data_IF_525366101172
#
_entry.id   IF_525366101172
#
_cell.length_a   1.000
_cell.length_b   1.000
_cell.length_c   1.000
_cell.angle_alpha   90.00
_cell.angle_beta   90.00
_cell.angle_gamma   90.00
#
_symmetry.space_group_name_H-M   'P 1'
#
loop_
_entity.id
_entity.type
_entity.pdbx_description
1 polymer ?
#
# COMPACT_ATOMS: atom_id res chain seq x y z
N UNK A 1 60.83 -14.45 48.25
CA UNK A 1 59.36 -14.89 47.75
C UNK A 1 58.72 -14.26 47.79
N UNK A 2 57.78 -13.38 46.41
CA UNK A 2 56.94 -13.57 45.71
C UNK A 2 56.93 -12.90 44.18
N UNK A 3 56.89 -13.60 42.97
CA UNK A 3 56.90 -12.70 41.70
C UNK A 3 55.64 -13.01 41.53
N UNK A 4 55.27 -11.39 41.19
CA UNK A 4 54.05 -11.39 40.69
C UNK A 4 53.55 -11.82 39.02
N UNK A 5 53.49 -12.62 38.49
CA UNK A 5 53.00 -13.21 36.87
C UNK A 5 51.80 -12.07 36.85
N UNK A 6 51.53 -11.03 36.08
CA UNK A 6 50.45 -10.05 35.18
C UNK A 6 49.98 -10.99 34.29
N UNK A 7 49.43 -11.79 34.54
CA UNK A 7 48.56 -12.66 33.17
C UNK A 7 48.00 -11.58 32.07
N UNK A 8 48.24 -11.34 31.22
CA UNK A 8 47.28 -10.82 30.03
C UNK A 8 46.43 -11.80 29.57
N UNK A 9 45.53 -11.78 30.12
CA UNK A 9 44.05 -12.37 29.39
C UNK A 9 43.18 -11.24 28.38
N UNK A 10 44.28 -11.03 27.05
CA UNK A 10 43.12 -10.45 26.35
C UNK A 10 42.22 -11.45 25.60
N UNK A 11 40.89 -10.68 26.25
CA UNK A 11 39.90 -11.64 25.56
C UNK A 11 39.30 -10.72 24.73
N UNK A 12 39.66 -11.01 23.34
CA UNK A 12 39.28 -10.79 22.00
C UNK A 12 37.78 -11.22 21.60
N UNK A 13 36.77 -10.33 21.91
CA UNK A 13 35.59 -10.84 22.10
C UNK A 13 35.44 -9.98 20.53
N UNK A 14 35.28 -11.15 19.61
CA UNK A 14 34.36 -10.50 18.10
C UNK A 14 32.95 -11.19 18.32
N UNK A 15 32.52 -9.62 18.28
CA UNK A 15 30.94 -9.74 18.03
C UNK A 15 30.76 -9.62 16.80
N UNK A 16 30.12 -10.09 16.21
CA UNK A 16 29.54 -10.93 15.02
C UNK A 16 28.50 -10.60 14.77
N UNK A 17 28.34 -9.27 14.43
CA UNK A 17 26.85 -8.94 13.55
C UNK A 17 26.20 -9.82 12.90
N UNK A 18 25.18 -11.01 13.24
CA UNK A 18 24.35 -11.82 12.92
C UNK A 18 23.83 -10.37 12.25
N UNK A 19 23.79 -10.43 10.57
CA UNK A 19 22.76 -9.43 10.28
C UNK A 19 21.48 -10.21 9.76
N UNK A 20 20.03 -9.97 10.30
CA UNK A 20 19.18 -10.52 10.45
C UNK A 20 18.74 -10.80 8.74
N UNK A 21 18.38 -12.29 8.80
CA UNK A 21 18.39 -12.56 7.08
C UNK A 21 17.54 -11.66 6.68
N UNK A 22 17.30 -11.78 5.59
CA UNK A 22 16.07 -10.93 4.94
C UNK A 22 14.49 -11.57 4.74
N UNK A 23 13.75 -11.41 5.13
CA UNK A 23 12.47 -12.14 4.65
C UNK A 23 12.46 -13.03 3.31
N UNK A 24 12.52 -12.33 2.57
CA UNK A 24 12.13 -12.70 1.26
C UNK A 24 13.98 -12.58 0.42
N UNK A 25 14.16 -13.43 0.00
CA UNK A 25 15.64 -13.66 -0.99
C UNK A 25 15.51 -12.87 -2.10
N UNK A 26 15.14 -11.63 -2.81
CA UNK A 26 15.28 -10.58 -3.94
C UNK A 26 16.43 -9.68 -3.56
N UNK A 27 16.74 -9.30 -4.55
CA UNK A 27 18.04 -8.41 -4.98
C UNK A 27 17.04 -7.09 -5.25
N UNK A 28 17.38 -5.95 -4.77
CA UNK A 28 16.28 -4.81 -4.74
C UNK A 28 17.40 -4.36 -6.16
N UNK A 29 18.49 -3.86 -6.99
CA UNK A 29 19.10 -3.66 -7.86
C UNK A 29 18.35 -3.93 -9.37
N UNK A 30 18.42 -5.74 -8.80
CA UNK A 30 17.34 -6.19 -10.13
C UNK A 30 15.90 -6.39 -10.01
N UNK A 31 15.29 -6.05 -9.20
CA UNK A 31 14.23 -5.28 -8.46
C UNK A 31 13.68 -4.07 -9.36
N UNK A 32 14.58 -3.13 -8.83
CA UNK A 32 14.43 -2.07 -9.65
C UNK A 32 14.14 -1.95 -11.12
N UNK A 33 15.31 -2.58 -12.31
CA UNK A 33 14.87 -2.43 -13.74
C UNK A 33 13.62 -3.28 -13.64
N UNK A 34 13.32 -4.58 -13.04
CA UNK A 34 12.33 -4.81 -13.70
C UNK A 34 10.96 -4.25 -13.45
N UNK A 35 10.84 -3.39 -12.03
CA UNK A 35 9.67 -2.24 -11.66
C UNK A 35 9.47 -1.49 -12.80
N UNK A 36 10.35 -1.21 -13.89
CA UNK A 36 10.02 0.06 -14.68
C UNK A 36 8.55 0.42 -14.97
N UNK A 37 7.75 -0.52 -15.59
CA UNK A 37 6.42 -0.74 -15.84
C UNK A 37 5.77 -0.28 -14.73
N UNK A 38 5.59 -1.26 -13.31
CA UNK A 38 4.97 -0.71 -12.29
C UNK A 38 4.47 0.71 -12.24
N UNK A 39 6.13 1.42 -12.48
CA UNK A 39 6.11 3.29 -11.85
C UNK A 39 4.64 4.14 -12.38
N UNK A 40 4.07 3.09 -13.77
CA UNK A 40 2.97 3.58 -14.44
C UNK A 40 1.89 3.92 -13.90
N UNK A 41 1.58 3.05 -12.61
CA UNK A 41 0.41 2.85 -12.35
C UNK A 41 0.53 3.08 -10.58
N UNK A 42 1.75 2.84 -10.09
CA UNK A 42 2.43 2.63 -8.72
C UNK A 42 2.81 3.95 -8.24
N UNK A 43 3.28 4.81 -9.39
CA UNK A 43 3.55 5.86 -9.05
C UNK A 43 5.41 5.60 -9.14
N UNK A 44 6.20 6.88 -9.39
CA UNK A 44 7.69 6.80 -9.19
C UNK A 44 7.86 6.02 -7.54
N UNK A 45 8.91 5.35 -7.63
CA UNK A 45 9.56 4.54 -6.54
C UNK A 45 8.41 3.75 -5.80
N UNK A 46 7.04 3.40 -6.46
CA UNK A 46 6.04 3.61 -5.35
C UNK A 46 4.81 4.01 -4.74
N UNK A 47 5.39 5.28 -4.64
CA UNK A 47 4.47 6.39 -4.32
C UNK A 47 3.56 6.95 -5.34
N UNK A 48 2.25 6.27 -5.27
CA UNK A 48 1.44 7.16 -6.26
C UNK A 48 0.39 7.90 -5.46
N UNK A 49 0.36 9.01 -6.40
CA UNK A 49 -0.27 10.49 -5.90
C UNK A 49 -1.80 10.40 -6.02
N UNK A 50 -2.10 10.01 -7.01
CA UNK A 50 -3.94 9.55 -7.39
C UNK A 50 -4.15 8.61 -6.00
N UNK A 51 -5.28 8.17 -5.90
CA UNK A 51 -5.81 7.61 -4.74
C UNK A 51 -6.22 6.36 -5.27
N UNK A 52 -6.20 6.21 -6.48
CA UNK A 52 -6.89 4.69 -6.95
C UNK A 52 -5.88 3.41 -6.65
N UNK A 53 -4.90 3.64 -7.06
CA UNK A 53 -3.51 2.78 -7.25
C UNK A 53 -3.21 2.80 -6.14
N UNK A 54 -2.64 1.35 -5.54
CA UNK A 54 -1.62 1.63 -3.89
C UNK A 54 -0.63 2.00 -4.50
N UNK A 55 -0.25 2.37 -3.36
CA UNK A 55 1.43 2.74 -2.89
C UNK A 55 2.11 1.47 -2.45
N UNK A 56 3.45 1.37 -3.25
CA UNK A 56 3.86 0.02 -2.70
C UNK A 56 5.55 0.35 -1.92
N UNK A 57 5.94 2.07 -1.84
CA UNK A 57 7.17 2.39 -1.66
C UNK A 57 6.55 1.94 0.45
N UNK A 58 7.94 1.10 0.94
CA UNK A 58 7.92 0.66 2.32
C UNK A 58 6.96 -0.34 2.98
N UNK A 59 6.77 -1.08 1.83
CA UNK A 59 5.59 -2.01 2.25
C UNK A 59 6.31 -3.38 2.49
N UNK A 60 5.74 -4.60 3.43
CA UNK A 60 6.67 -5.61 3.40
C UNK A 60 7.19 -6.40 2.61
N UNK A 61 8.15 -6.69 2.07
CA UNK A 61 8.43 -7.55 0.81
C UNK A 61 8.00 -8.73 0.86
N UNK A 62 7.57 -9.72 2.39
CA UNK A 62 6.67 -10.70 2.32
C UNK A 62 5.49 -10.60 1.52
N UNK A 63 4.99 -9.69 2.08
CA UNK A 63 3.41 -9.19 1.50
C UNK A 63 3.21 -9.08 -0.03
N UNK A 64 4.39 -8.33 -0.58
CA UNK A 64 4.37 -7.71 -1.91
C UNK A 64 4.17 -9.02 -2.59
N UNK A 65 5.25 -9.84 -2.30
CA UNK A 65 5.65 -11.55 -2.95
C UNK A 65 4.36 -12.45 -2.90
N UNK A 66 4.06 -12.04 -1.78
CA UNK A 66 2.57 -12.73 -1.80
C UNK A 66 1.67 -12.10 -2.58
N UNK A 67 1.31 -10.97 -2.60
CA UNK A 67 -0.04 -10.40 -3.24
C UNK A 67 0.21 -11.03 -5.20
N UNK A 68 1.90 -10.58 -5.53
CA UNK A 68 2.13 -10.93 -7.07
C UNK A 68 1.58 -12.57 -7.18
N UNK A 69 2.29 -12.81 -6.53
CA UNK A 69 1.33 -14.66 -6.50
C UNK A 69 0.06 -14.58 -6.58
N UNK A 70 -0.42 -14.53 -5.63
CA UNK A 70 -1.71 -14.70 -5.53
C UNK A 70 -2.28 -13.56 -7.21
N UNK A 71 -2.16 -12.69 -7.18
CA UNK A 71 -2.28 -12.24 -8.82
C UNK A 71 -1.91 -12.90 -9.61
N UNK A 72 -1.11 -13.57 -9.68
CA UNK A 72 -0.36 -14.62 -10.90
C UNK A 72 -0.98 -16.33 -10.48
N UNK A 73 -1.64 -16.38 -9.83
CA UNK A 73 -2.82 -17.73 -9.59
C UNK A 73 -3.86 -17.59 -10.03
N UNK A 74 -4.25 -16.07 -9.58
CA UNK A 74 -5.71 -15.71 -9.88
C UNK A 74 -6.02 -16.23 -8.49
N UNK A 75 -5.81 -16.02 -7.71
CA UNK A 75 -6.60 -16.66 -6.04
C UNK A 75 -6.97 -14.95 -5.83
N UNK A 76 -6.12 -14.04 -5.82
CA UNK A 76 -6.41 -12.29 -5.89
C UNK A 76 -6.60 -12.17 -7.46
N UNK A 77 -7.74 -11.99 -7.72
CA UNK A 77 -8.38 -10.85 -9.04
C UNK A 77 -8.25 -9.77 -9.15
N UNK A 78 -7.54 -9.71 -10.35
CA UNK A 78 -7.51 -8.13 -10.76
C UNK A 78 -7.36 -8.21 -12.44
N UNK A 79 -7.83 -8.21 -13.70
CA UNK A 79 -7.52 -8.16 -14.95
C UNK A 79 -5.94 -7.24 -14.97
N UNK A 80 -6.33 -6.02 -14.54
CA UNK A 80 -4.84 -4.81 -14.44
C UNK A 80 -3.31 -5.90 -14.38
N UNK A 81 -3.63 -6.31 -13.15
CA UNK A 81 -2.36 -6.97 -12.15
C UNK A 81 -2.03 -8.48 -12.70
N UNK A 82 -2.91 -9.42 -12.82
CA UNK A 82 -3.40 -10.46 -13.77
C UNK A 82 -2.08 -10.39 -14.80
N UNK A 83 -2.41 -9.52 -16.35
CA UNK A 83 -1.40 -8.81 -17.43
C UNK A 83 -0.16 -8.62 -16.90
N UNK A 84 0.13 -7.89 -15.63
CA UNK A 84 1.56 -7.51 -14.98
C UNK A 84 1.97 -8.54 -14.70
N UNK A 85 1.65 -9.06 -13.76
CA UNK A 85 2.47 -10.70 -13.31
C UNK A 85 2.84 -11.74 -14.01
N UNK A 86 1.67 -11.94 -15.00
CA UNK A 86 1.89 -13.07 -15.78
C UNK A 86 3.46 -13.65 -16.20
N UNK A 87 4.26 -12.60 -16.95
CA UNK A 87 5.15 -13.00 -16.81
C UNK A 87 6.46 -13.12 -16.08
N UNK A 88 6.05 -12.72 -14.77
CA UNK A 88 7.21 -12.88 -13.49
C UNK A 88 7.75 -14.10 -13.21
N UNK A 89 9.29 -14.37 -13.16
CA UNK A 89 9.39 -15.60 -12.54
C UNK A 89 9.16 -15.45 -10.94
N UNK A 90 9.33 -16.75 -10.09
CA UNK A 90 9.51 -16.13 -8.48
C UNK A 90 10.65 -15.79 -8.28
N UNK A 91 11.93 -15.46 -8.63
CA UNK A 91 12.70 -14.33 -8.27
C UNK A 91 12.35 -13.27 -8.91
N UNK A 92 11.35 -12.89 -9.97
CA UNK A 92 11.11 -11.42 -10.63
C UNK A 92 10.25 -11.17 -9.25
N UNK A 93 9.42 -11.94 -9.00
CA UNK A 93 8.76 -11.10 -7.70
C UNK A 93 9.09 -10.96 -6.64
N UNK A 94 10.48 -11.94 -5.88
CA UNK A 94 11.54 -11.50 -4.99
C UNK A 94 11.83 -10.59 -4.98
N UNK A 95 12.48 -10.07 -6.42
CA UNK A 95 13.45 -8.96 -6.52
C UNK A 95 12.43 -7.26 -6.53
N UNK A 96 11.41 -7.74 -6.82
CA UNK A 96 10.06 -6.28 -6.79
C UNK A 96 10.26 -6.12 -5.74
N UNK A 97 9.92 -7.10 -4.92
CA UNK A 97 9.41 -6.87 -3.65
C UNK A 97 10.51 -6.56 -2.67
N UNK A 98 11.30 -6.78 -3.25
CA UNK A 98 12.83 -6.26 -2.31
C UNK A 98 12.49 -4.47 -2.59
N UNK A 99 12.77 -4.52 -3.72
CA UNK A 99 12.98 -3.49 -3.97
C UNK A 99 12.10 -2.19 -3.40
N UNK A 100 10.25 -2.71 -4.01
CA UNK A 100 9.88 -1.66 -3.14
C UNK A 100 9.85 -1.38 -1.74
N UNK A 101 10.26 -2.36 -0.95
CA UNK A 101 9.83 -2.49 0.34
C UNK A 101 11.33 -1.49 0.96
N UNK A 102 12.16 -1.37 -0.08
CA UNK A 102 13.68 -0.49 0.24
C UNK A 102 13.10 1.14 -0.11
N UNK A 103 12.17 1.31 -0.60
CA UNK A 103 11.86 2.93 -1.03
C UNK A 103 10.80 3.66 -0.11
N UNK A 104 11.24 4.80 0.07
CA UNK A 104 11.04 5.86 1.02
C UNK A 104 9.63 6.01 0.89
N UNK A 105 8.93 6.00 1.86
CA UNK A 105 7.72 6.39 2.07
C UNK A 105 7.35 7.70 1.75
N UNK A 106 6.05 8.18 1.20
CA UNK A 106 5.37 9.31 1.35
C UNK A 106 4.34 9.41 2.70
N UNK A 107 4.69 10.42 3.11
CA UNK A 107 3.08 10.48 3.89
C UNK A 107 2.06 10.89 3.26
N UNK A 108 0.54 10.37 3.68
CA UNK A 108 -0.76 10.68 3.59
C UNK A 108 -1.17 11.43 3.64
N UNK A 109 -2.46 11.78 3.30
CA UNK A 109 -3.24 12.68 4.11
C UNK A 109 -4.50 11.99 4.49
N UNK A 110 -4.88 12.54 5.61
CA UNK A 110 -6.35 12.00 6.55
C UNK A 110 -7.22 13.60 6.28
N UNK A 111 -8.76 13.12 6.00
CA UNK A 111 -9.56 14.02 6.32
C UNK A 111 -10.03 14.21 7.99
N UNK A 112 -9.67 15.27 8.26
CA UNK A 112 -9.98 15.60 9.90
C UNK A 112 -10.85 15.15 10.37
N UNK A 113 -11.99 15.30 9.77
CA UNK A 113 -13.65 15.25 10.26
C UNK A 113 -13.72 13.99 11.07
N UNK A 114 -13.46 12.83 9.69
CA UNK A 114 -13.99 11.81 9.58
C UNK A 114 -12.55 10.98 10.10
N UNK A 115 -11.22 11.02 10.55
CA UNK A 115 -10.06 10.68 11.04
C UNK A 115 -10.08 10.05 12.27
N UNK A 116 -10.67 10.92 13.71
CA UNK A 116 -10.69 10.85 14.93
C UNK A 116 -12.18 9.53 15.35
N UNK A 117 -12.91 9.19 13.86
CA UNK A 117 -13.90 8.06 14.43
C UNK A 117 -12.65 7.20 13.61
N UNK A 118 -11.92 7.27 13.02
CA UNK A 118 -10.81 5.63 12.85
C UNK A 118 -10.05 5.29 13.05
N UNK A 119 -9.77 6.37 13.51
CA UNK A 119 -8.52 6.33 15.00
C UNK A 119 -9.17 5.43 16.29
N UNK A 120 -10.36 6.15 16.37
CA UNK A 120 -11.32 5.30 18.04
C UNK A 120 -11.18 4.14 17.32
N UNK A 121 -11.59 3.34 16.39
CA UNK A 121 -11.81 2.16 15.78
C UNK A 121 -11.15 1.50 15.32
N UNK A 122 -9.73 2.22 15.06
CA UNK A 122 -8.49 1.40 14.58
C UNK A 122 -7.87 1.01 15.91
N UNK A 123 -7.88 1.75 16.85
CA UNK A 123 -7.06 1.30 18.17
C UNK A 123 -8.24 0.48 19.12
N UNK A 124 -9.36 0.26 19.25
CA UNK A 124 -10.32 0.52 20.25
C UNK A 124 -11.05 -1.35 19.48
N UNK A 125 -10.88 -0.97 18.36
CA UNK A 125 -12.30 -1.82 17.49
C UNK A 125 -13.73 -0.93 18.20
N UNK A 126 -14.53 -1.90 17.63
CA UNK A 126 -16.30 -2.02 18.56
C UNK A 126 -16.69 -3.14 18.72
N UNK A 127 -16.66 -4.03 20.14
CA UNK A 127 -16.79 -5.20 20.69
C UNK A 127 -18.38 -5.39 20.39
N UNK A 128 -19.11 -4.36 20.45
CA UNK A 128 -20.76 -4.39 20.67
C UNK A 128 -21.18 -4.90 19.55
N UNK A 129 -20.38 -4.59 18.64
CA UNK A 129 -20.47 -4.66 16.78
C UNK A 129 -19.59 -5.50 16.29
N UNK A 130 -18.78 -6.38 17.17
CA UNK A 130 -17.82 -7.49 16.69
C UNK A 130 -16.62 -7.06 15.73
N UNK A 131 -16.51 -5.84 15.82
CA UNK A 131 -15.17 -5.37 15.34
C UNK A 131 -13.72 -5.07 16.17
N UNK A 132 -13.06 -6.35 15.64
CA UNK A 132 -11.54 -6.48 16.70
C UNK A 132 -10.74 -4.87 16.24
N UNK A 133 -9.60 -4.57 17.20
CA UNK A 133 -9.02 -3.55 17.04
C UNK A 133 -7.83 -4.09 16.01
N UNK A 134 -7.65 -3.27 14.52
CA UNK A 134 -6.89 -3.23 13.46
C UNK A 134 -5.49 -3.11 14.15
N UNK A 135 -5.37 -2.29 15.29
CA UNK A 135 -3.84 -2.32 15.61
C UNK A 135 -3.43 -3.42 16.31
N UNK A 136 -3.84 -4.53 16.57
CA UNK A 136 -3.55 -5.84 16.84
C UNK A 136 -2.63 -6.85 15.88
N UNK A 137 -3.24 -6.39 14.81
CA UNK A 137 -2.29 -6.86 13.43
C UNK A 137 -1.51 -6.13 12.78
N UNK A 138 -2.07 -5.11 12.62
CA UNK A 138 -1.49 -3.68 11.82
C UNK A 138 -0.66 -3.16 12.18
N UNK A 139 -0.20 -3.35 13.91
CA UNK A 139 0.40 -2.51 14.66
C UNK A 139 -0.35 -1.11 15.29
N UNK A 140 0.28 -0.63 16.26
CA UNK A 140 -0.23 0.65 16.44
C UNK A 140 -0.13 1.95 15.18
N UNK A 141 0.81 1.95 15.13
CA UNK A 141 1.43 2.89 13.78
C UNK A 141 0.96 2.47 12.40
N UNK A 142 0.11 1.60 12.36
CA UNK A 142 -0.23 0.84 11.08
C UNK A 142 1.31 0.49 9.77
N UNK A 143 2.28 -0.10 10.95
CA UNK A 143 3.42 -0.11 10.17
C UNK A 143 3.35 -2.03 9.29
N UNK A 144 2.57 -2.47 9.80
CA UNK A 144 1.91 -3.94 9.57
C UNK A 144 3.20 -5.15 10.44
N UNK A 145 3.41 -5.87 10.30
CA UNK A 145 4.34 -7.19 10.53
C UNK A 145 4.52 -7.73 9.53
N UNK A 146 5.80 -7.42 9.20
CA UNK A 146 6.34 -8.21 7.78
C UNK A 146 6.78 -10.13 8.13
N UNK A 147 7.00 -9.96 9.05
CA UNK A 147 7.48 -11.75 9.20
C UNK A 147 6.09 -11.87 8.99
N UNK A 148 4.74 -11.95 9.66
CA UNK A 148 3.57 -12.10 9.75
C UNK A 148 2.46 -11.94 8.43
N UNK A 149 3.50 -10.94 7.44
CA UNK A 149 2.70 -10.81 6.25
C UNK A 149 1.76 -9.99 6.16
N UNK A 150 1.38 -9.34 7.51
CA UNK A 150 0.79 -7.92 7.65
C UNK A 150 1.24 -6.87 6.99
N UNK A 151 0.07 -6.04 6.02
CA UNK A 151 0.79 -4.89 5.44
C UNK A 151 0.92 -3.87 6.05
N UNK A 152 1.63 -3.38 5.74
CA UNK A 152 1.31 -1.27 6.39
C UNK A 152 0.62 -0.72 5.55
N UNK A 153 -0.28 -0.39 6.25
CA UNK A 153 -1.33 0.65 6.17
C UNK A 153 -1.31 1.65 6.24
N UNK A 154 -0.53 2.61 6.80
CA UNK A 154 -0.23 3.98 7.10
C UNK A 154 0.43 4.74 5.94
N UNK A 155 0.20 5.82 5.48
CA UNK A 155 0.20 6.68 4.41
C UNK A 155 0.00 6.22 3.23
N UNK A 156 -1.01 5.01 3.15
CA UNK A 156 -1.63 4.50 1.86
C UNK A 156 -2.79 5.43 1.67
N UNK A 157 -3.47 4.85 -0.24
CA UNK A 157 -4.20 5.75 -0.55
C UNK A 157 -5.81 5.66 0.20
N UNK A 158 -6.29 6.64 0.17
CA UNK A 158 -8.12 6.51 1.24
C UNK A 158 -8.74 5.33 0.35
N UNK A 159 -8.72 6.21 -0.47
CA UNK A 159 -9.55 5.41 -1.77
C UNK A 159 -8.99 3.68 -2.10
N UNK A 160 -7.97 3.71 -2.19
CA UNK A 160 -8.08 1.73 -1.97
C UNK A 160 -8.18 1.69 -0.81
N UNK A 161 -7.32 1.76 0.41
CA UNK A 161 -7.71 1.09 1.55
C UNK A 161 -9.51 0.84 1.76
N UNK A 162 -10.44 1.64 1.18
CA UNK A 162 -11.75 1.79 1.17
C UNK A 162 -12.43 0.73 0.17
N UNK A 163 -11.62 0.58 -1.03
CA UNK A 163 -11.77 -0.28 -1.82
C UNK A 163 -11.29 -1.80 -1.37
N UNK A 164 -10.58 -2.16 -0.89
CA UNK A 164 -9.79 -3.00 -0.02
C UNK A 164 -10.68 -3.63 0.71
N UNK A 165 -11.43 -2.94 1.62
CA UNK A 165 -11.89 -2.72 3.02
C UNK A 165 -13.34 -3.63 2.61
N UNK A 166 -14.09 -2.79 1.14
CA UNK A 166 -15.36 -3.01 0.08
C UNK A 166 -15.46 -4.72 0.21
N UNK A 167 -14.60 -5.07 -0.54
CA UNK A 167 -13.62 -6.13 -1.06
C UNK A 167 -13.67 -7.16 -0.91
N UNK A 168 -13.37 -7.03 0.96
CA UNK A 168 -13.17 -8.22 1.72
C UNK A 168 -14.82 -8.63 2.34
N UNK A 169 -15.00 -7.58 2.25
CA UNK A 169 -16.81 -7.19 3.12
C UNK A 169 -17.78 -7.74 2.20
N UNK A 170 -17.39 -7.68 1.04
CA UNK A 170 -18.35 -8.41 -0.31
C UNK A 170 -18.02 -9.37 -0.91
N UNK A 171 -16.71 -10.30 -0.05
CA UNK A 171 -16.77 -11.77 -0.13
C UNK A 171 -15.68 -11.38 -1.84
N UNK A 172 -15.52 -10.20 -2.46
CA UNK A 172 -14.57 -10.69 -3.84
C UNK A 172 -13.34 -10.31 -3.59
N UNK A 173 -12.77 -9.81 -2.88
CA UNK A 173 -11.07 -10.52 -2.31
C UNK A 173 -11.41 -11.62 -1.43
N UNK A 174 -10.80 -12.71 -1.71
CA UNK A 174 -11.78 -14.07 -0.86
C UNK A 174 -10.65 -15.31 -1.04
N UNK A 175 -10.98 -16.31 -1.09
CA UNK A 175 -10.12 -17.59 -1.19
C UNK A 175 -8.55 -17.95 -0.70
N UNK A 176 -8.45 -17.54 0.07
CA UNK A 176 -7.25 -17.48 1.02
C UNK A 176 -7.09 -17.27 2.02
N UNK A 177 -5.73 -17.49 3.13
CA UNK A 177 -5.96 -17.70 4.62
C UNK A 177 -5.81 -16.15 4.76
N UNK A 178 -5.12 -15.23 4.41
CA UNK A 178 -5.47 -13.59 4.80
C UNK A 178 -6.32 -12.94 4.02
N UNK A 179 -6.97 -13.49 3.12
CA UNK A 179 -8.17 -12.63 2.55
C UNK A 179 -9.52 -13.22 4.00
N UNK A 180 -9.54 -14.31 4.40
CA UNK A 180 -10.41 -14.77 4.87
C UNK A 180 -10.83 -14.11 6.54
N UNK A 181 -9.34 -14.16 7.53
CA UNK A 181 -8.98 -13.00 8.15
C UNK A 181 -9.77 -11.72 8.30
N UNK A 182 -9.44 -10.98 7.05
CA UNK A 182 -10.09 -9.74 6.77
C UNK A 182 -11.24 -9.82 6.38
N UNK A 183 -11.69 -11.06 5.65
CA UNK A 183 -13.56 -10.96 5.23
C UNK A 183 -14.39 -10.55 6.42
N UNK A 184 -13.95 -11.91 7.81
CA UNK A 184 -14.54 -12.05 9.14
C UNK A 184 -14.05 -10.33 9.74
N UNK A 185 -13.32 -9.90 9.40
CA UNK A 185 -12.83 -8.76 10.19
C UNK A 185 -14.40 -7.44 9.22
N UNK A 186 -14.22 -7.40 7.94
CA UNK A 186 -14.96 -6.32 7.21
C UNK A 186 -16.20 -6.76 7.14
N UNK A 187 -17.10 -7.66 7.11
CA UNK A 187 -18.20 -8.17 7.29
C UNK A 187 -18.85 -7.50 8.00
N UNK A 188 -18.34 -6.88 9.56
CA UNK A 188 -18.74 -5.89 10.34
C UNK A 188 -18.99 -4.79 10.21
N UNK A 189 -18.28 -4.44 8.84
CA UNK A 189 -17.95 -2.60 9.00
C UNK A 189 -19.15 -1.82 7.97
N UNK A 190 -19.53 -0.67 8.03
CA UNK A 190 -20.27 -0.31 7.33
C UNK A 190 -19.85 0.92 6.39
N UNK A 191 -19.76 1.22 6.08
CA UNK A 191 -19.75 2.44 4.49
C UNK A 191 -18.65 3.45 5.33
N UNK A 192 -19.37 3.96 6.70
CA UNK A 192 -19.02 5.15 7.11
C UNK A 192 -17.88 4.44 7.84
N UNK A 193 -17.41 3.70 8.77
CA UNK A 193 -16.42 2.99 9.10
C UNK A 193 -15.17 2.55 8.28
N UNK A 194 -15.48 2.34 7.22
CA UNK A 194 -14.74 1.53 5.97
C UNK A 194 -13.89 3.00 5.73
N UNK A 195 -14.64 4.49 5.38
CA UNK A 195 -14.25 5.80 5.30
C UNK A 195 -13.47 6.36 6.60
N UNK A 196 -14.07 6.14 7.72
CA UNK A 196 -13.34 6.62 8.60
C UNK A 196 -11.75 6.11 8.57
N UNK A 197 -11.76 4.84 8.61
CA UNK A 197 -10.50 3.80 9.14
C UNK A 197 -9.31 4.18 7.55
N UNK A 198 -10.45 4.25 6.33
CA UNK A 198 -9.61 4.34 5.42
C UNK A 198 -9.06 6.02 5.51
N UNK A 199 -9.18 7.07 6.08
CA UNK A 199 -9.18 8.34 6.17
C UNK A 199 -7.90 8.20 7.41
N UNK A 200 -8.12 7.94 8.14
CA UNK A 200 -7.38 7.67 9.56
C UNK A 200 -5.58 6.87 8.91
N UNK A 201 -5.95 5.69 8.57
CA UNK A 201 -4.60 4.93 7.89
C UNK A 201 -3.62 6.14 6.78
N UNK A 202 -4.64 6.07 6.59
CA UNK A 202 -3.82 7.16 4.85
C UNK A 202 -3.05 8.42 5.32
N UNK A 203 -3.97 8.92 6.95
CA UNK A 203 -3.15 10.26 7.73
C UNK A 203 -2.11 9.64 8.48
N UNK A 204 -1.82 8.77 8.74
CA UNK A 204 -0.59 8.45 9.84
C UNK A 204 0.38 8.05 9.18
N UNK A 205 1.25 9.28 9.38
CA UNK A 205 2.80 9.18 8.90
C UNK A 205 3.88 8.42 8.97
N UNK A 206 4.40 8.39 8.48
CA UNK A 206 5.71 7.38 8.67
C UNK A 206 6.80 8.43 9.80
N UNK A 207 7.31 7.89 11.32
CA UNK A 207 7.82 8.54 11.65
C UNK A 207 8.18 9.57 11.12
N UNK A 208 8.78 11.31 11.44
CA UNK A 208 9.44 11.94 11.00
C UNK A 208 11.05 11.46 11.26
N UNK A 209 11.90 11.90 10.20
CA UNK A 209 13.46 11.59 11.10
C UNK A 209 13.39 13.11 11.67
N UNK A 210 13.76 12.49 13.25
CA UNK A 210 13.69 13.05 14.42
C UNK A 210 12.33 12.79 15.35
N UNK A 211 11.35 11.88 14.83
CA UNK A 211 10.18 11.46 15.52
C UNK A 211 10.80 10.06 16.53
N UNK A 212 11.44 10.33 17.71
CA UNK A 212 11.79 9.28 18.35
C UNK A 212 10.41 9.35 19.05
N UNK A 213 10.10 7.79 19.61
CA UNK A 213 9.08 7.01 20.35
C UNK A 213 9.37 7.97 21.59
N UNK A 214 9.47 8.85 21.99
CA UNK A 214 9.72 9.56 23.16
C UNK A 214 8.43 9.53 23.62
N UNK A 215 7.45 8.48 24.50
CA UNK A 215 6.30 8.75 25.16
C UNK A 215 6.39 10.05 26.49
N UNK A 216 7.57 9.88 26.76
CA UNK A 216 8.00 11.03 27.60
C UNK A 216 7.29 12.45 26.99
N UNK A 217 7.59 13.06 25.69
CA UNK A 217 7.18 14.03 25.13
C UNK A 217 5.64 14.07 25.12
N UNK A 218 4.75 13.07 24.56
CA UNK A 218 3.88 13.20 24.31
C UNK A 218 3.19 13.43 25.67
N UNK A 219 3.48 12.56 26.95
CA UNK A 219 2.88 12.60 28.25
C UNK A 219 3.06 14.27 28.98
N UNK A 220 4.03 14.80 28.57
CA UNK A 220 4.41 16.49 28.67
C UNK A 220 3.21 17.22 27.94
N UNK A 221 2.81 17.52 27.20
CA UNK A 221 1.81 18.17 26.48
C UNK A 221 0.13 18.15 26.69
N UNK A 222 0.03 16.75 27.55
CA UNK A 222 -1.56 16.50 28.45
C UNK A 222 -1.29 17.09 29.73
N UNK A 223 0.23 17.36 30.87
CA UNK A 223 0.55 17.92 31.30
C UNK A 223 0.03 19.99 31.12
N UNK A 224 -1.18 20.02 31.23
CA UNK A 224 -0.92 21.48 31.09
C UNK A 224 -0.37 22.34 32.17
N UNK A 225 -0.08 23.85 32.09
CA UNK A 225 0.88 24.15 33.03
C UNK A 225 0.48 24.03 34.40
N UNK A 226 1.65 23.28 35.17
CA UNK A 226 0.86 23.37 36.94
C UNK A 226 1.32 24.24 37.69
N UNK A 227 0.75 25.42 38.08
CA UNK A 227 0.54 26.35 38.96
C UNK A 227 2.24 26.63 39.64
N UNK A 228 2.59 28.04 39.64
CA UNK A 228 3.79 28.15 40.34
C UNK A 228 2.99 28.58 41.51
N UNK A 229 4.23 27.67 42.70
CA UNK A 229 3.69 28.36 44.22
C UNK A 229 5.37 28.64 44.67
N UNK A 230 5.60 29.94 45.01
CA UNK A 230 6.55 30.03 46.27
C UNK A 230 8.05 30.01 45.79
N UNK A 231 8.42 31.13 46.04
CA UNK A 231 8.94 32.50 46.44
C UNK A 231 10.10 33.01 46.64
N UNK A 232 10.64 33.69 46.64
CA UNK A 232 11.60 34.77 47.23
C UNK A 232 11.89 36.60 47.05
N UNK A 233 11.98 36.48 48.02
CA UNK A 233 11.50 38.32 47.91
C UNK A 233 12.92 39.15 47.28
N UNK A 234 12.83 40.04 47.06
CA UNK A 234 13.36 41.53 47.64
C UNK A 234 13.16 42.93 46.25
N UNK A 235 12.04 43.97 46.95
CA UNK A 235 12.75 44.98 46.86
C UNK A 235 12.70 46.06 45.60
N UNK A 236 11.62 46.92 45.27
CA UNK A 236 11.79 48.33 44.89
C UNK A 236 11.50 48.21 42.74
N UNK A 237 10.97 48.94 42.53
CA UNK A 237 10.04 50.37 42.50
C UNK A 237 10.44 51.21 42.02
N UNK A 238 9.48 52.09 40.92
CA UNK A 238 9.57 53.59 39.98
C UNK A 238 9.98 53.58 39.13
N UNK A 239 9.48 53.41 37.79
CA UNK A 239 8.41 54.77 37.45
C UNK A 239 8.58 54.65 35.90
N UNK A 240 7.37 55.10 35.57
CA UNK A 240 6.67 55.46 34.01
C UNK A 240 7.40 56.58 33.38
N UNK A 241 7.36 56.38 32.08
CA UNK A 241 6.87 57.18 31.29
C UNK A 241 7.51 57.12 29.81
N UNK A 242 6.21 56.96 28.61
CA UNK A 242 6.09 58.13 27.83
C UNK A 242 7.09 58.59 27.28
N UNK A 243 6.96 58.54 25.29
CA UNK A 243 6.27 59.04 24.73
C UNK A 243 6.21 58.51 23.24
N UNK A 244 5.29 58.57 22.61
CA UNK A 244 4.94 58.82 21.38
C UNK A 244 5.29 60.34 20.34
N UNK A 245 5.33 59.74 18.97
CA UNK A 245 5.19 60.93 18.12
C UNK A 245 6.39 61.04 17.28
N UNK A 246 6.40 61.48 15.97
CA UNK A 246 5.68 61.69 14.63
C UNK A 246 6.54 62.00 13.48
N UNK A 247 5.63 61.58 12.58
CA UNK A 247 5.31 62.04 11.49
C UNK A 247 7.27 62.37 10.07
N UNK A 248 6.59 61.75 9.16
CA UNK A 248 6.77 62.67 7.74
C UNK A 248 8.18 63.04 7.07
N UNK A 249 8.07 62.50 5.88
CA UNK A 249 8.78 63.07 4.90
C UNK A 249 9.82 63.01 3.75
N UNK A 250 9.39 62.15 2.66
CA UNK A 250 9.93 62.58 1.47
C UNK A 250 11.68 62.90 1.00
N UNK A 251 12.51 62.60 0.09
CA UNK A 251 11.58 62.10 -1.48
C UNK A 251 12.86 62.25 -2.18
N UNK A 252 12.53 61.73 -3.63
CA UNK A 252 13.22 61.86 -4.70
C UNK A 252 15.13 61.06 -4.26
N UNK A 253 15.57 60.99 -5.73
CA UNK A 253 15.42 60.80 -6.97
C UNK A 253 16.23 59.43 -7.31
N UNK A 254 16.26 58.93 -8.29
CA UNK A 254 16.98 59.09 -9.57
C UNK A 254 16.35 57.56 -10.61
N UNK A 255 15.63 58.21 -11.74
CA UNK A 255 15.36 57.04 -12.64
C UNK A 255 16.37 56.94 -14.09
N UNK A 256 16.62 56.01 -14.62
CA UNK A 256 16.66 55.72 -15.85
C UNK A 256 17.14 53.49 -16.59
N UNK A 257 16.34 53.67 -17.03
CA UNK A 257 15.58 54.12 -18.32
C UNK A 257 16.26 53.38 -19.61
N UNK A 258 15.35 51.89 -19.78
CA UNK A 258 15.54 51.23 -21.56
C UNK A 258 17.41 50.72 -22.08
N UNK A 259 17.27 50.00 -23.40
CA UNK A 259 16.09 49.49 -23.81
C UNK A 259 17.27 48.56 -24.88
N UNK A 260 16.36 47.65 -25.29
CA UNK A 260 16.68 47.01 -26.99
C UNK A 260 18.17 46.78 -27.29
N UNK A 261 18.46 44.99 -27.35
CA UNK A 261 18.36 45.24 -28.91
C UNK A 261 18.98 43.49 -29.19
N UNK A 262 17.97 43.06 -30.35
CA UNK A 262 18.62 41.45 -30.54
C UNK A 262 19.69 41.05 -31.66
N UNK A 263 19.74 39.85 -31.51
CA UNK A 263 20.83 39.24 -32.57
C UNK A 263 20.71 38.20 -32.79
N UNK A 264 19.97 37.66 -34.27
CA UNK A 264 19.75 36.30 -35.14
C UNK A 264 21.63 35.99 -35.49
N UNK A 265 20.90 34.48 -36.01
CA UNK A 265 21.19 33.64 -37.15
C UNK A 265 21.34 32.53 -36.99
N UNK A 266 20.38 31.63 -37.57
CA UNK A 266 20.70 30.73 -39.14
C UNK A 266 21.49 29.45 -39.07
N UNK A 267 21.00 28.25 -38.86
CA UNK A 267 20.64 27.31 -39.87
C UNK A 267 21.81 26.98 -40.91
N UNK A 268 21.67 25.48 -40.86
CA UNK A 268 22.07 24.72 -42.45
C UNK A 268 21.70 23.34 -41.85
N UNK A 269 20.57 23.00 -42.69
CA UNK A 269 19.97 21.61 -43.29
C UNK A 269 20.79 20.83 -44.04
N UNK A 270 20.87 19.48 -44.22
CA UNK A 270 20.48 19.07 -45.48
C UNK A 270 20.87 17.45 -45.39
N UNK A 271 20.06 16.30 -44.69
CA UNK A 271 19.10 15.44 -46.39
C UNK A 271 20.79 15.18 -46.83
N UNK A 272 20.51 13.55 -47.03
CA UNK A 272 19.23 12.17 -47.49
C UNK A 272 19.67 11.28 -48.24
N UNK A 273 18.66 10.29 -48.18
CA UNK A 273 18.62 9.29 -49.10
C UNK A 273 18.49 7.93 -49.25
N UNK A 274 17.71 7.49 -49.27
CA UNK A 274 17.12 5.76 -49.37
C UNK A 274 17.61 4.89 -50.15
N UNK A 275 17.34 3.52 -50.17
CA UNK A 275 16.82 2.61 -50.69
C UNK A 275 16.41 1.44 -50.21
N UNK A 276 15.32 1.08 -50.84
CA UNK A 276 15.07 -0.49 -50.16
C UNK A 276 15.04 -1.74 -51.23
N UNK A 277 13.97 -3.18 -51.07
CA UNK A 277 14.30 -4.25 -51.14
C UNK A 277 14.95 -5.05 -50.21
N UNK A 278 14.55 -6.66 -49.46
CA UNK A 278 13.37 -7.40 -50.32
C UNK A 278 13.63 -8.82 -50.99
N UNK A 279 13.47 -9.34 -50.23
CA UNK A 279 13.25 -11.24 -50.39
C UNK A 279 13.02 -11.90 -48.92
N UNK A 280 11.91 -12.19 -48.48
CA UNK A 280 11.48 -13.34 -49.28
C UNK A 280 11.87 -15.18 -48.92
N UNK A 281 12.01 -16.04 -48.29
CA UNK A 281 11.45 -17.32 -47.85
C UNK A 281 11.86 -17.78 -46.70
N UNK A 282 10.10 -18.04 -45.96
CA UNK A 282 9.81 -19.39 -46.38
C UNK A 282 10.43 -21.18 -46.06
N UNK A 283 10.32 -21.58 -44.94
CA UNK A 283 11.14 -22.89 -44.73
C UNK A 283 9.87 -23.10 -43.24
N UNK A 284 8.75 -24.21 -44.24
CA UNK A 284 7.97 -24.79 -43.40
C UNK A 284 9.00 -26.48 -43.29
N UNK A 285 8.85 -26.79 -42.17
CA UNK A 285 8.71 -28.46 -42.11
C UNK A 285 7.75 -28.50 -41.04
N UNK A 286 6.40 -29.52 -40.97
CA UNK A 286 6.13 -29.62 -40.12
C UNK A 286 6.71 -31.24 -39.92
N UNK A 287 6.77 -32.23 -39.04
CA UNK A 287 6.48 -33.28 -38.88
C UNK A 287 5.99 -34.35 -37.61
N UNK A 288 5.15 -35.32 -38.22
CA UNK A 288 4.03 -35.98 -37.27
C UNK A 288 4.84 -36.74 -36.26
N UNK A 289 3.64 -36.48 -35.13
CA UNK A 289 4.17 -37.39 -34.11
C UNK A 289 3.13 -37.57 -33.15
N UNK A 290 2.24 -38.15 -33.42
CA UNK A 290 1.09 -38.92 -33.03
C UNK A 290 1.74 -40.23 -31.76
N UNK A 291 0.89 -40.29 -30.20
CA UNK A 291 1.11 -41.62 -29.87
C UNK A 291 0.16 -41.37 -29.19
N UNK A 292 -0.90 -42.65 -29.30
CA UNK A 292 -1.84 -43.19 -28.53
C UNK A 292 -1.70 -44.14 -27.89
N UNK A 293 -1.58 -45.11 -26.88
CA UNK A 293 -1.64 -46.25 -26.59
C UNK A 293 -0.84 -46.21 -25.53
N UNK A 294 -1.27 -47.20 -24.13
CA UNK A 294 -2.01 -48.25 -23.64
C UNK A 294 -3.00 -48.14 -22.35
N UNK A 295 -3.79 -47.97 -21.40
CA UNK A 295 -4.70 -49.24 -21.16
C UNK A 295 -3.60 -50.12 -20.66
N UNK A 296 -4.10 -50.42 -19.45
CA UNK A 296 -4.27 -51.71 -18.32
C UNK A 296 -4.88 -51.60 -17.25
N UNK A 297 -6.20 -51.49 -17.23
CA UNK A 297 -6.99 -52.56 -16.85
C UNK A 297 -6.70 -53.24 -15.56
N UNK A 298 -7.56 -53.28 -14.79
CA UNK A 298 -7.80 -54.60 -14.30
C UNK A 298 -8.17 -54.23 -12.38
N UNK A 299 -9.42 -54.85 -11.80
CA UNK A 299 -10.15 -55.26 -10.67
C UNK A 299 -10.26 -53.82 -9.90
N UNK A 300 -11.70 -54.01 -9.70
CA UNK A 300 -13.14 -54.88 -9.72
C UNK A 300 -13.68 -55.04 -7.95
N UNK A 301 -14.47 -54.77 -7.94
CA UNK A 301 -15.92 -55.62 -6.65
C UNK A 301 -16.09 -54.69 -6.37
N UNK A 302 -17.50 -54.17 -6.73
CA UNK A 302 -18.62 -54.69 -6.37
C UNK A 302 -19.10 -54.52 -5.31
N UNK A 303 -21.12 -53.77 -5.21
CA UNK A 303 -21.60 -54.08 -4.52
C UNK A 303 -22.63 -52.97 -4.96
N UNK A 304 -23.51 -52.57 -5.49
CA UNK A 304 -25.33 -53.21 -5.64
C UNK A 304 -26.01 -52.33 -5.14
N UNK A 305 -27.01 -51.59 -5.92
CA UNK A 305 -28.23 -51.70 -6.23
C UNK A 305 -29.18 -51.17 -4.99
N UNK A 306 -29.78 -50.15 -6.02
CA UNK A 306 -30.91 -49.37 -5.59
C UNK A 306 -31.63 -48.94 -7.03
N UNK A 307 -32.47 -49.57 -8.23
CA UNK A 307 -33.24 -49.06 -9.12
C UNK A 307 -34.52 -47.80 -8.54
N UNK A 308 -34.76 -47.57 -9.71
CA UNK A 308 -36.59 -46.67 -9.90
C UNK A 308 -36.11 -45.04 -9.33
N UNK A 309 -37.12 -44.02 -10.46
CA UNK A 309 -38.02 -44.18 -11.49
C UNK A 309 -37.86 -42.78 -12.07
N UNK A 310 -38.78 -42.78 -12.97
CA UNK A 310 -38.71 -41.05 -14.40
C UNK A 310 -40.35 -41.05 -14.00
N UNK A 311 -39.92 -40.15 -13.95
CA UNK A 311 -41.40 -39.03 -14.03
C UNK A 311 -41.42 -37.75 -14.86
N UNK A 312 -41.66 -38.46 -16.34
CA UNK A 312 -41.97 -37.01 -17.77
C UNK A 312 -43.23 -36.65 -17.49
N UNK A 313 -43.49 -35.69 -17.46
CA UNK A 313 -45.07 -35.11 -18.01
C UNK A 313 -45.34 -33.85 -18.65
N UNK A 314 -45.24 -33.97 -19.88
CA UNK A 314 -45.54 -32.81 -20.91
C UNK A 314 -46.90 -32.42 -20.76
N UNK A 315 -47.18 -30.67 -21.19
CA UNK A 315 -48.33 -30.44 -21.48
C UNK A 315 -48.46 -28.87 -20.92
N UNK A 316 -48.29 -28.40 -21.79
CA UNK A 316 -49.23 -26.94 -22.66
C UNK A 316 -50.12 -26.37 -22.28
N UNK A 317 -50.03 -25.26 -21.68
CA UNK A 317 -50.80 -24.00 -23.25
C UNK A 317 -51.79 -23.45 -22.66
N UNK A 318 -52.54 -22.35 -22.48
CA UNK A 318 -52.99 -21.65 -23.10
C UNK A 318 -54.08 -20.26 -22.90
N UNK A 319 -54.09 -19.02 -23.47
CA UNK A 319 -54.98 -17.90 -23.23
C UNK A 319 -54.74 -17.43 -22.26
N UNK A 320 -54.49 -15.95 -21.37
CA UNK A 320 -55.16 -14.93 -22.76
C UNK A 320 -56.20 -13.86 -21.46
N UNK A 321 -55.72 -12.56 -21.65
CA UNK A 321 -57.26 -11.52 -21.34
C UNK A 321 -57.15 -11.64 -19.73
N UNK A 322 -57.80 -10.30 -18.70
CA UNK A 322 -57.59 -8.70 -19.16
C UNK A 322 -57.64 -8.01 -18.52
N UNK A 323 -56.45 -6.49 -18.25
CA UNK A 323 -57.94 -5.53 -19.02
C UNK A 323 -58.82 -4.99 -17.86
N UNK A 324 -58.68 -4.90 -17.02
CA UNK A 324 -59.44 -3.83 -16.13
C UNK A 324 -58.56 -2.78 -15.23
N UNK A 325 -58.61 -1.07 -15.69
CA UNK A 325 -58.40 0.32 -15.04
C UNK A 325 -59.82 0.27 -13.96
N UNK A 326 -59.68 1.21 -13.31
CA UNK A 326 -60.52 1.71 -12.21
C UNK A 326 -60.64 1.82 -10.55
N UNK A 327 -60.80 2.51 -9.82
CA UNK A 327 -60.76 4.01 -9.85
C UNK A 327 -61.05 4.67 -8.00
N UNK A 328 -61.08 5.58 -7.78
CA UNK A 328 -61.70 6.42 -6.20
C UNK A 328 -61.19 5.80 -5.09
N UNK A 329 -60.67 6.32 -3.97
CA UNK A 329 -60.70 8.03 -3.84
C UNK A 329 -59.77 8.61 -3.14
#
# INVERSE_FOLDING_TARGET
MTKRFFVLFGLMMCAGAAGAEPLVDGDAEAGQEKSASCAACHGPQGNMESEQFPKLAGQGAPYIYEQLKLFKSGERQNAVMAGQVAGLSEQDMRDIAAYFADQQTRPGAANEKIAPAGAKLYHGGDIEEGIPACAGCHGPAALGNAAAKYPRLSGQNPQYIAAQLKAYRDGERSGYAKAEIMNAVAEELDDEDIQALASYVAGIAPAREGFTNDMGALMQQVAGPAAAGGGSSSGGGSSESGEASSDDGGSAASNDGGADSAGESKTSDSEGSDSSSGSEQAGANGDDGANAKSADDSGKAEGDEASADSGSGDGQADDANDGESQDGE
#
